data_IF_934365718155
#
_entry.id   IF_934365718155
#
_cell.length_a   1.000
_cell.length_b   1.000
_cell.length_c   1.000
_cell.angle_alpha   90.00
_cell.angle_beta   90.00
_cell.angle_gamma   90.00
#
_symmetry.space_group_name_H-M   'P 1'
#
loop_
_entity.id
_entity.type
_entity.pdbx_description
1 polymer ?
#
# COMPACT_ATOMS: atom_id res chain seq x y z
N UNK A 1 2.89 14.35 -11.41
CA UNK A 1 2.03 13.93 -10.33
C UNK A 1 3.42 14.97 -9.26
N UNK A 2 3.15 15.97 -8.16
CA UNK A 2 3.76 16.93 -8.14
C UNK A 2 3.21 17.55 -6.46
N UNK A 3 2.67 16.80 -6.24
CA UNK A 3 2.05 17.56 -4.44
C UNK A 3 1.43 16.06 -3.71
N UNK A 4 1.63 16.03 -2.62
CA UNK A 4 1.11 14.93 -1.63
C UNK A 4 0.07 14.76 -1.49
N UNK A 5 -0.98 15.64 -1.72
CA UNK A 5 -2.45 15.21 -1.87
C UNK A 5 -2.93 14.89 -3.01
N UNK A 6 -2.06 14.95 -4.27
CA UNK A 6 -2.70 14.67 -5.38
C UNK A 6 -1.82 12.65 -5.30
N UNK A 7 -0.82 12.55 -4.59
CA UNK A 7 -0.65 10.97 -4.27
C UNK A 7 -1.38 10.05 -3.27
N UNK A 8 -1.99 11.20 -2.60
CA UNK A 8 -3.23 10.41 -1.34
C UNK A 8 -4.30 10.11 -2.10
N UNK A 9 -4.66 11.39 -2.80
CA UNK A 9 -6.25 10.81 -3.80
C UNK A 9 -6.18 9.71 -4.72
N UNK A 10 -5.10 9.07 -5.28
CA UNK A 10 -4.19 8.35 -6.12
C UNK A 10 -4.77 6.76 -5.42
N UNK A 11 -4.09 6.86 -4.04
CA UNK A 11 -3.71 6.02 -2.87
C UNK A 11 -5.24 5.52 -2.50
N UNK A 12 -5.85 6.62 -2.01
CA UNK A 12 -7.13 6.21 -1.76
C UNK A 12 -8.23 5.65 -3.23
N UNK A 13 -8.24 6.30 -3.98
CA UNK A 13 -8.54 5.43 -5.27
C UNK A 13 -8.40 4.28 -5.61
N UNK A 14 -6.90 3.73 -5.38
CA UNK A 14 -6.61 2.39 -5.59
C UNK A 14 -6.97 1.47 -4.20
N UNK A 15 -7.19 2.34 -3.08
CA UNK A 15 -7.61 1.14 -1.72
C UNK A 15 -9.30 0.95 -1.99
N UNK A 16 -10.12 1.99 -2.49
CA UNK A 16 -11.50 1.52 -2.84
C UNK A 16 -11.45 0.39 -4.43
N UNK A 17 -10.50 0.38 -5.25
CA UNK A 17 -10.55 -0.50 -6.12
C UNK A 17 -10.52 -2.12 -6.08
N UNK A 18 -10.03 -1.96 -4.82
CA UNK A 18 -9.23 -3.55 -4.36
C UNK A 18 -10.06 -4.54 -3.95
N UNK A 19 -11.50 -4.04 -3.51
CA UNK A 19 -12.41 -5.00 -3.14
C UNK A 19 -13.55 -4.97 -4.17
N UNK A 20 -13.95 -4.30 -5.53
CA UNK A 20 -14.02 -4.39 -6.61
C UNK A 20 -13.33 -5.38 -7.35
N UNK A 21 -11.80 -5.28 -7.31
CA UNK A 21 -11.22 -6.18 -7.94
C UNK A 21 -11.11 -7.48 -7.64
N UNK A 22 -10.68 -8.03 -5.50
CA UNK A 22 -11.55 -8.81 -5.52
C UNK A 22 -12.92 -9.62 -5.55
N UNK A 23 -14.00 -9.20 -6.05
CA UNK A 23 -15.07 -9.55 -6.11
C UNK A 23 -15.32 -10.12 -7.89
N UNK A 24 -14.50 -10.26 -8.20
CA UNK A 24 -14.29 -10.51 -9.40
C UNK A 24 -13.78 -12.05 -9.36
N UNK A 25 -12.99 -12.15 -8.20
CA UNK A 25 -12.49 -13.66 -7.54
C UNK A 25 -11.59 -14.02 -8.59
N UNK A 26 -10.63 -13.70 -9.08
CA UNK A 26 -9.20 -13.78 -9.78
C UNK A 26 -8.53 -12.73 -8.80
N UNK A 27 -7.40 -13.26 -8.28
CA UNK A 27 -6.05 -12.68 -7.59
C UNK A 27 -4.73 -12.46 -7.77
N UNK A 28 -4.82 -13.03 -9.37
CA UNK A 28 -3.64 -12.75 -10.11
C UNK A 28 -4.34 -11.83 -11.00
N UNK A 29 -5.42 -11.58 -11.72
CA UNK A 29 -6.16 -10.58 -12.10
C UNK A 29 -6.39 -8.72 -11.37
N UNK A 30 -6.63 -9.59 -10.26
CA UNK A 30 -6.32 -8.34 -9.00
C UNK A 30 -5.14 -7.46 -8.67
N UNK A 31 -4.62 -8.32 -9.06
CA UNK A 31 -3.12 -7.90 -8.70
C UNK A 31 -2.34 -7.05 -9.97
N UNK A 32 -2.75 -7.84 -11.13
CA UNK A 32 -2.45 -7.51 -12.50
C UNK A 32 -3.02 -5.61 -12.65
N UNK A 33 -4.04 -5.77 -12.49
CA UNK A 33 -5.15 -4.53 -12.30
C UNK A 33 -4.83 -3.41 -11.39
N UNK A 34 -4.22 -4.18 -10.09
CA UNK A 34 -3.74 -2.93 -9.67
C UNK A 34 -2.45 -2.42 -9.48
N UNK A 35 -1.64 -3.05 -10.23
CA UNK A 35 0.05 -2.61 -10.51
C UNK A 35 -0.09 -1.87 -11.78
N UNK A 36 -1.07 -1.86 -12.64
CA UNK A 36 -1.72 -0.98 -13.80
C UNK A 36 -1.78 0.45 -13.73
N UNK A 37 -2.69 0.22 -12.49
CA UNK A 37 -3.62 1.31 -12.02
C UNK A 37 -2.65 2.31 -10.67
N UNK A 38 -1.81 1.46 -10.15
CA UNK A 38 -0.22 2.37 -9.67
C UNK A 38 0.83 2.43 -10.09
N UNK A 39 1.23 2.08 -11.37
CA UNK A 39 2.36 2.32 -12.25
C UNK A 39 2.31 4.22 -12.54
N UNK A 40 0.91 4.64 -12.36
CA UNK A 40 1.29 6.30 -12.82
C UNK A 40 1.94 7.00 -11.52
N UNK A 41 1.88 6.94 -10.36
CA UNK A 41 2.05 6.84 -8.74
C UNK A 41 3.56 6.19 -8.64
N UNK A 42 4.24 5.19 -9.01
CA UNK A 42 5.58 4.42 -9.46
C UNK A 42 5.79 5.58 -9.93
N UNK A 43 5.70 5.54 -11.41
CA UNK A 43 6.46 6.38 -12.43
C UNK A 43 6.96 7.50 -12.33
N UNK A 44 5.58 8.39 -12.08
CA UNK A 44 5.78 9.82 -11.47
C UNK A 44 5.95 10.48 -10.63
N UNK A 45 6.47 9.17 -9.29
CA UNK A 45 6.50 9.50 -7.97
C UNK A 45 7.50 10.58 -7.73
N UNK A 46 7.85 11.64 -7.12
CA UNK A 46 9.03 12.19 -6.67
C UNK A 46 9.76 11.24 -5.54
N UNK A 47 11.40 11.01 -5.61
CA UNK A 47 12.00 10.53 -5.00
C UNK A 47 11.51 10.80 -3.32
N UNK A 48 11.49 11.77 -2.66
CA UNK A 48 11.00 11.80 -1.56
C UNK A 48 9.66 11.34 -0.84
N UNK A 49 8.89 10.92 -1.84
CA UNK A 49 7.77 10.08 -1.44
C UNK A 49 7.71 8.75 -2.19
N UNK A 50 8.89 8.18 -2.92
CA UNK A 50 8.80 6.87 -3.52
C UNK A 50 8.73 5.52 -2.58
N UNK A 51 9.09 5.81 -1.45
CA UNK A 51 9.15 4.78 -0.24
C UNK A 51 8.37 5.32 0.36
N UNK A 52 7.47 6.29 0.65
CA UNK A 52 5.93 6.19 0.94
C UNK A 52 5.14 5.80 0.39
N UNK A 53 5.22 6.05 -0.86
CA UNK A 53 3.76 5.35 -2.00
C UNK A 53 4.17 4.13 -1.82
N UNK A 54 5.23 3.07 -2.13
CA UNK A 54 5.65 1.61 -1.94
C UNK A 54 5.31 0.98 -0.89
N UNK A 55 5.44 1.61 -0.14
CA UNK A 55 4.82 0.86 1.41
C UNK A 55 2.80 1.03 1.63
N UNK A 56 2.77 2.17 1.35
CA UNK A 56 1.28 2.28 1.18
C UNK A 56 0.79 0.97 0.34
N UNK A 57 1.00 1.18 -1.15
CA UNK A 57 0.64 0.26 -1.77
C UNK A 57 0.89 -1.17 -1.40
N UNK A 58 1.54 -1.67 -1.11
CA UNK A 58 2.36 -3.16 -0.38
C UNK A 58 1.44 -3.23 0.93
N UNK A 59 1.07 -2.18 1.84
CA UNK A 59 -0.19 -2.26 2.86
C UNK A 59 -1.77 -2.68 2.62
N UNK A 60 -1.48 -1.68 1.57
CA UNK A 60 -3.34 -1.88 0.68
C UNK A 60 -3.54 -3.63 0.44
N UNK A 61 -2.03 -4.29 -0.35
CA UNK A 61 -2.62 -5.58 -1.18
C UNK A 61 -2.41 -6.38 0.13
N UNK A 62 -1.50 -6.36 1.40
CA UNK A 62 -1.83 -7.60 2.91
C UNK A 62 -2.89 -6.96 3.41
N UNK A 63 -3.20 -6.02 3.66
CA UNK A 63 -4.87 -5.98 3.85
C UNK A 63 -5.89 -6.46 3.09
N UNK A 64 -6.09 -6.26 1.92
CA UNK A 64 -6.68 -6.96 1.46
C UNK A 64 -6.40 -8.55 1.17
N UNK A 65 -5.48 -8.94 1.76
CA UNK A 65 -4.82 -10.46 1.65
C UNK A 65 -4.64 -10.84 0.10
N UNK A 66 -3.99 -9.90 -0.68
CA UNK A 66 -3.93 -10.16 -2.28
C UNK A 66 -2.32 -10.71 -2.14
N UNK A 67 -1.22 -10.42 -1.18
CA UNK A 67 -0.05 -10.84 -1.02
C UNK A 67 0.22 -11.23 0.50
N UNK A 68 1.07 -12.13 0.65
CA UNK A 68 1.13 -12.75 1.75
C UNK A 68 2.55 -12.63 2.31
N UNK A 69 2.49 -11.79 3.38
CA UNK A 69 3.26 -10.93 4.30
C UNK A 69 3.40 -9.84 4.92
N UNK A 70 3.71 -9.32 6.19
CA UNK A 70 4.16 -8.32 6.78
C UNK A 70 5.26 -7.79 5.67
N UNK A 71 5.15 -5.97 4.84
CA UNK A 71 6.58 -5.66 4.71
C UNK A 71 7.79 -5.94 5.63
N UNK A 72 8.94 -6.41 5.22
CA UNK A 72 9.94 -6.58 5.60
C UNK A 72 10.39 -5.17 6.40
N UNK A 73 10.11 -4.85 7.87
CA UNK A 73 10.98 -4.12 8.56
C UNK A 73 9.94 -3.12 9.26
N UNK A 74 8.45 -3.20 8.97
CA UNK A 74 7.39 -2.68 10.14
C UNK A 74 6.24 -2.90 9.84
N UNK A 75 5.72 -3.17 10.45
CA UNK A 75 4.08 -3.70 10.36
C UNK A 75 3.41 -2.38 9.42
N UNK A 76 2.55 -3.21 8.81
CA UNK A 76 1.40 -2.02 8.01
C UNK A 76 0.39 -1.46 8.75
N UNK A 77 1.23 -0.58 10.30
CA UNK A 77 0.51 0.15 10.31
C UNK A 77 -1.03 1.19 9.71
N UNK A 78 -1.71 0.19 9.53
CA UNK A 78 -3.06 0.95 9.67
C UNK A 78 -3.25 1.66 11.24
N UNK A 79 -3.37 3.19 10.34
CA UNK A 79 -3.12 4.18 11.73
C UNK A 79 -3.44 3.70 13.23
N UNK A 80 -2.57 3.99 13.76
CA UNK A 80 -2.51 4.04 15.60
C UNK A 80 -2.72 1.96 16.12
N UNK A 81 -1.25 2.17 15.88
CA UNK A 81 -0.46 1.44 17.58
C UNK A 81 1.09 1.31 16.79
N UNK A 82 1.89 2.17 16.66
CA UNK A 82 3.22 2.11 16.61
C UNK A 82 3.57 2.06 18.29
N UNK A 83 3.21 1.04 18.94
CA UNK A 83 3.86 0.46 20.18
C UNK A 83 5.19 -0.08 19.83
N UNK A 84 6.37 0.87 20.63
CA UNK A 84 7.27 0.67 20.39
C UNK A 84 8.10 -0.79 20.99
N UNK A 85 8.69 -1.88 20.70
CA UNK A 85 9.09 -2.61 21.17
C UNK A 85 10.01 -2.45 22.91
N UNK A 86 8.74 -2.58 23.42
CA UNK A 86 9.54 -2.19 25.00
C UNK A 86 10.55 -3.43 25.11
N UNK A 87 11.89 -2.92 25.32
CA UNK A 87 12.75 -4.16 25.77
C UNK A 87 12.59 -4.15 27.55
N UNK A 88 12.94 -5.14 27.62
CA UNK A 88 13.29 -5.47 29.12
C UNK A 88 14.12 -5.45 29.49
N UNK A 89 14.21 -4.19 30.29
CA UNK A 89 15.79 -3.62 31.02
C UNK A 89 15.12 -4.20 32.75
N UNK A 90 16.34 -5.26 32.80
CA UNK A 90 15.86 -5.99 33.96
C UNK A 90 15.96 -5.10 35.25
#
# INVERSE_FOLDING_TARGET
>A
MENRSAIDAELQRLEKLIPELKAQGDEAAALDRFAEASAPLTRNAPPEHEAYITRRLQCMLVQAGLVAGAPEGEPCEGGEDAAPPEAPRG
#
